data_IF_500018311899
#
_entry.id   IF_500018311899
#
_cell.length_a   1.000
_cell.length_b   1.000
_cell.length_c   1.000
_cell.angle_alpha   90.00
_cell.angle_beta   90.00
_cell.angle_gamma   90.00
#
_symmetry.space_group_name_H-M   'P 1'
#
loop_
_entity.id
_entity.type
_entity.pdbx_description
1 polymer ?
#
# COMPACT_ATOMS: atom_id res chain seq x y z
N UNK A 1 -67.02 -18.19 2.48
CA UNK A 1 -67.08 -16.53 1.67
C UNK A 1 -66.72 -15.31 3.14
N UNK A 2 -66.37 -14.65 2.13
CA UNK A 2 -65.88 -13.53 3.55
C UNK A 2 -64.80 -13.42 4.43
N UNK A 3 -63.39 -12.67 4.09
CA UNK A 3 -63.01 -11.68 4.55
C UNK A 3 -61.92 -11.24 3.74
N UNK A 4 -61.40 -9.99 3.17
CA UNK A 4 -60.59 -9.44 3.04
C UNK A 4 -59.79 -8.91 3.86
N UNK A 5 -58.35 -9.55 3.95
CA UNK A 5 -57.35 -8.84 4.44
C UNK A 5 -56.47 -8.03 3.94
N UNK A 6 -56.19 -7.08 4.38
CA UNK A 6 -55.38 -6.55 3.84
C UNK A 6 -53.76 -6.35 4.28
N UNK A 7 -53.25 -6.53 3.20
CA UNK A 7 -51.77 -7.28 2.71
C UNK A 7 -50.80 -5.87 3.33
N UNK A 8 -50.58 -4.76 4.23
CA UNK A 8 -49.88 -3.88 4.35
C UNK A 8 -48.31 -4.60 4.21
N UNK A 9 -47.62 -4.03 3.30
CA UNK A 9 -45.96 -4.29 3.34
C UNK A 9 -45.84 -3.26 4.46
N UNK A 10 -45.62 -3.79 5.62
CA UNK A 10 -44.52 -2.90 6.02
C UNK A 10 -43.52 -2.83 5.16
N UNK A 11 -42.33 -2.12 4.92
CA UNK A 11 -41.35 -1.77 4.39
C UNK A 11 -40.40 -1.31 6.06
N UNK A 12 -39.86 -2.26 6.54
CA UNK A 12 -39.20 -1.69 8.29
C UNK A 12 -37.46 -1.10 7.17
N UNK A 13 -37.77 0.35 7.10
CA UNK A 13 -36.58 0.98 7.00
C UNK A 13 -35.92 0.08 8.25
N UNK A 14 -34.91 -0.56 7.46
CA UNK A 14 -33.75 -0.83 9.36
C UNK A 14 -33.15 0.68 9.19
N UNK A 15 -33.38 1.57 9.95
CA UNK A 15 -32.40 2.52 11.00
C UNK A 15 -31.60 2.55 10.69
N UNK A 16 -30.42 2.97 9.80
CA UNK A 16 -28.64 2.82 9.79
C UNK A 16 -28.41 3.16 11.38
N UNK A 17 -28.08 2.28 11.90
CA UNK A 17 -27.28 2.44 13.07
C UNK A 17 -26.09 3.64 12.46
N UNK A 18 -26.19 5.07 12.65
CA UNK A 18 -25.34 5.76 12.96
C UNK A 18 -24.65 5.49 13.89
N UNK A 19 -23.78 4.41 13.68
CA UNK A 19 -22.51 4.86 14.90
C UNK A 19 -21.77 5.65 15.46
N UNK A 20 -22.20 6.16 16.53
CA UNK A 20 -21.59 7.26 16.91
C UNK A 20 -20.76 7.07 17.58
N UNK A 21 -19.68 6.70 16.36
CA UNK A 21 -18.20 6.56 16.44
C UNK A 21 -17.31 7.95 17.05
N UNK A 22 -16.51 8.04 18.26
CA UNK A 22 -15.70 9.23 17.80
C UNK A 22 -14.60 9.42 17.86
N UNK A 23 -14.23 10.30 16.74
CA UNK A 23 -12.72 9.95 16.07
C UNK A 23 -11.91 9.79 17.61
N UNK A 24 -10.58 9.15 17.33
CA UNK A 24 -9.49 8.96 18.16
C UNK A 24 -8.50 10.36 17.56
N UNK A 25 -8.51 11.13 18.62
CA UNK A 25 -7.61 12.48 17.93
C UNK A 25 -6.20 12.06 18.52
N UNK A 26 -5.06 12.05 17.30
CA UNK A 26 -4.06 11.83 17.55
C UNK A 26 -3.04 12.98 17.40
N UNK A 27 -2.08 13.45 18.76
CA UNK A 27 -1.85 14.98 18.78
C UNK A 27 -0.63 14.51 17.53
N UNK A 28 -0.15 15.34 16.87
CA UNK A 28 1.06 15.60 15.78
C UNK A 28 1.85 16.65 16.82
N UNK A 29 3.08 16.38 17.04
CA UNK A 29 3.94 17.45 16.98
C UNK A 29 5.10 17.52 16.00
N UNK A 30 4.75 19.29 15.42
CA UNK A 30 5.38 19.63 14.52
C UNK A 30 6.79 20.07 14.77
N UNK A 31 7.97 19.32 15.47
CA UNK A 31 9.37 19.29 15.75
C UNK A 31 9.95 18.92 14.48
N UNK A 32 11.66 19.22 15.12
CA UNK A 32 12.91 18.55 14.28
C UNK A 32 12.47 17.35 14.25
N UNK A 33 13.02 16.09 13.19
CA UNK A 33 12.55 14.81 13.09
C UNK A 33 13.62 14.46 14.36
N UNK A 34 13.09 13.51 15.09
CA UNK A 34 14.14 12.59 15.87
C UNK A 34 14.83 11.59 15.58
N UNK A 35 15.97 10.75 15.80
CA UNK A 35 16.30 9.89 15.71
C UNK A 35 16.22 8.48 16.47
N UNK A 36 15.70 7.35 15.66
CA UNK A 36 15.20 6.07 16.29
C UNK A 36 16.40 4.99 15.79
N UNK A 37 16.53 4.20 16.56
CA UNK A 37 17.24 2.62 16.56
C UNK A 37 16.26 1.61 15.55
N UNK A 38 16.49 1.52 14.20
CA UNK A 38 15.43 0.30 13.78
C UNK A 38 15.61 -0.79 14.71
N UNK A 39 16.38 -1.36 15.48
CA UNK A 39 15.96 -2.13 16.71
C UNK A 39 15.03 -1.69 17.52
N UNK A 40 14.77 -0.64 17.91
CA UNK A 40 13.78 -0.20 18.89
C UNK A 40 12.34 -0.38 17.91
N UNK A 41 11.95 -0.80 17.02
CA UNK A 41 10.57 -1.33 16.26
C UNK A 41 10.97 -2.31 15.04
N UNK A 42 12.16 -2.87 14.83
CA UNK A 42 11.83 -4.17 13.93
C UNK A 42 13.21 -4.64 14.83
N UNK A 43 12.72 -6.40 14.94
CA UNK A 43 13.53 -7.20 15.97
C UNK A 43 14.88 -8.14 14.55
N UNK A 44 14.78 -7.68 13.50
CA UNK A 44 15.41 -8.39 12.64
C UNK A 44 15.35 -7.71 11.14
N UNK A 45 16.18 -7.40 10.24
CA UNK A 45 16.79 -7.40 8.98
C UNK A 45 17.23 -8.48 8.28
N UNK A 46 16.32 -8.75 7.43
CA UNK A 46 16.13 -10.02 6.37
C UNK A 46 16.81 -9.12 4.67
N UNK A 47 18.53 -9.90 5.11
CA UNK A 47 18.99 -9.09 3.35
C UNK A 47 18.36 -10.25 2.22
N UNK A 48 18.17 -10.31 1.12
CA UNK A 48 17.94 -10.86 0.09
C UNK A 48 18.28 -10.17 -1.24
N UNK A 49 19.46 -10.81 -1.93
CA UNK A 49 19.99 -10.89 -3.01
C UNK A 49 19.68 -11.32 -4.15
N UNK A 50 18.72 -10.67 -4.76
CA UNK A 50 18.09 -11.52 -6.38
C UNK A 50 19.28 -11.75 -7.29
N UNK A 51 18.64 -12.88 -7.36
CA UNK A 51 19.52 -13.66 -8.68
C UNK A 51 19.51 -12.85 -9.83
N UNK A 52 20.32 -12.36 -10.71
CA UNK A 52 20.70 -11.60 -11.86
C UNK A 52 20.41 -12.43 -12.99
N UNK A 53 19.75 -12.19 -13.92
CA UNK A 53 19.77 -13.15 -14.97
C UNK A 53 19.53 -11.80 -16.47
N UNK A 54 20.21 -12.30 -17.78
CA UNK A 54 19.60 -11.59 -18.93
C UNK A 54 18.10 -11.48 -19.20
N UNK A 55 17.37 -12.48 -18.87
CA UNK A 55 16.15 -12.75 -19.17
C UNK A 55 15.22 -12.53 -17.56
N UNK A 56 15.76 -12.14 -16.96
CA UNK A 56 15.19 -11.92 -15.38
C UNK A 56 15.62 -10.45 -15.26
N UNK A 57 15.80 -9.51 -15.71
CA UNK A 57 16.50 -7.82 -15.20
C UNK A 57 14.79 -7.16 -14.96
N UNK A 58 14.94 -6.58 -13.43
CA UNK A 58 14.10 -5.71 -12.98
C UNK A 58 14.63 -3.99 -12.85
N UNK A 59 13.81 -3.45 -13.82
CA UNK A 59 13.85 -2.32 -14.28
C UNK A 59 13.34 -1.46 -12.74
N UNK A 60 12.10 -1.38 -12.21
CA UNK A 60 12.13 -0.76 -10.42
C UNK A 60 11.34 -2.25 -10.00
N UNK A 61 11.47 -1.87 -8.77
CA UNK A 61 10.98 -2.89 -7.73
C UNK A 61 9.41 -1.63 -7.64
N UNK A 62 7.92 -1.95 -8.33
CA UNK A 62 7.02 -1.23 -7.92
C UNK A 62 6.26 -1.94 -6.88
N UNK A 63 6.07 -3.19 -6.27
CA UNK A 63 6.12 -3.82 -5.46
C UNK A 63 6.42 -5.25 -5.30
N UNK A 64 6.12 -5.65 -3.73
CA UNK A 64 6.88 -7.02 -3.48
C UNK A 64 5.87 -7.34 -2.44
N UNK A 65 5.59 -8.70 -2.76
CA UNK A 65 4.74 -9.29 -1.79
C UNK A 65 5.54 -11.22 -1.49
N UNK A 66 5.22 -11.39 -0.45
CA UNK A 66 6.07 -13.16 0.28
C UNK A 66 4.42 -13.42 0.28
N UNK A 67 5.07 -15.30 0.02
CA UNK A 67 3.91 -16.27 0.17
C UNK A 67 4.80 -17.28 0.07
N UNK A 68 4.53 -18.63 0.77
CA UNK A 68 4.74 -19.95 0.77
C UNK A 68 6.05 -20.03 0.15
N UNK A 69 7.41 -19.41 0.98
CA UNK A 69 8.47 -19.07 0.66
C UNK A 69 9.19 -18.76 -0.95
N UNK A 70 8.23 -17.97 -1.44
CA UNK A 70 8.48 -16.76 -2.59
C UNK A 70 8.34 -15.68 -2.50
N UNK A 71 9.02 -14.62 -3.48
CA UNK A 71 9.08 -13.15 -3.46
C UNK A 71 8.11 -13.40 -5.12
N UNK A 72 7.36 -12.25 -4.99
CA UNK A 72 6.35 -11.70 -6.15
C UNK A 72 7.20 -9.93 -6.48
N UNK A 73 7.61 -10.06 -7.37
CA UNK A 73 8.33 -8.72 -7.65
C UNK A 73 7.54 -8.06 -8.73
N UNK A 74 6.44 -7.20 -8.89
CA UNK A 74 5.80 -6.15 -9.84
C UNK A 74 7.01 -5.41 -10.65
N UNK A 75 7.39 -5.54 -11.21
CA UNK A 75 7.92 -4.41 -12.25
C UNK A 75 6.67 -4.03 -13.55
N UNK A 76 6.07 -2.57 -12.64
CA UNK A 76 4.66 -2.08 -13.63
C UNK A 76 5.65 -0.77 -14.30
N UNK A 77 6.35 -0.43 -14.76
CA UNK A 77 6.76 0.45 -15.41
C UNK A 77 8.36 0.09 -16.55
N UNK A 78 8.72 -0.73 -16.52
CA UNK A 78 10.18 -1.36 -17.15
C UNK A 78 9.84 -2.48 -18.23
N UNK A 79 9.67 -3.58 -17.28
CA UNK A 79 9.25 -4.66 -17.61
C UNK A 79 7.99 -4.76 -18.14
N UNK A 80 7.38 -4.36 -17.38
CA UNK A 80 5.64 -4.72 -17.37
C UNK A 80 5.25 -6.89 -16.51
N UNK A 81 6.24 -7.00 -16.26
CA UNK A 81 6.40 -8.62 -15.53
C UNK A 81 6.07 -8.36 -13.80
N UNK A 82 5.80 -9.51 -13.74
CA UNK A 82 5.81 -9.96 -12.57
C UNK A 82 7.28 -10.78 -12.41
N UNK A 83 7.91 -10.79 -11.64
CA UNK A 83 9.16 -11.64 -11.56
C UNK A 83 9.03 -12.70 -10.12
N UNK A 84 9.17 -13.72 -10.47
CA UNK A 84 9.02 -15.06 -8.80
C UNK A 84 10.20 -15.53 -8.81
N UNK A 85 10.89 -15.38 -7.50
CA UNK A 85 11.40 -15.67 -6.92
C UNK A 85 11.21 -16.65 -5.55
N UNK A 86 12.70 -17.71 -5.20
CA UNK A 86 12.41 -17.67 -4.01
C UNK A 86 12.88 -17.23 -2.69
N UNK A 87 12.40 -17.81 -1.25
CA UNK A 87 12.74 -17.00 -0.41
C UNK A 87 14.06 -16.87 0.04
N UNK A 88 15.51 -17.48 -1.08
CA UNK A 88 16.59 -17.21 -0.87
C UNK A 88 16.76 -15.78 -1.76
N UNK A 89 16.58 -15.70 -2.62
CA UNK A 89 16.49 -15.11 -3.18
C UNK A 89 16.69 -15.38 -5.14
N UNK A 90 16.64 -16.75 -5.18
CA UNK A 90 16.70 -17.34 -6.50
C UNK A 90 15.52 -17.63 -7.47
N UNK A 91 16.39 -16.65 -8.99
CA UNK A 91 15.10 -17.14 -9.94
C UNK A 91 13.99 -18.24 -10.16
N UNK A 92 13.01 -18.16 -10.10
CA UNK A 92 12.20 -19.20 -10.54
C UNK A 92 11.28 -18.90 -12.20
N UNK A 93 10.74 -17.78 -12.10
CA UNK A 93 10.20 -17.22 -13.59
C UNK A 93 10.04 -15.80 -13.52
N UNK A 94 9.88 -15.12 -14.77
CA UNK A 94 9.47 -13.81 -15.53
C UNK A 94 7.66 -14.49 -15.89
N UNK A 95 6.77 -14.09 -15.11
CA UNK A 95 5.27 -14.07 -15.67
C UNK A 95 5.64 -12.75 -16.69
N UNK A 96 5.72 -12.76 -17.74
CA UNK A 96 5.84 -11.63 -18.69
C UNK A 96 4.26 -11.89 -19.27
N UNK A 97 3.92 -11.36 -20.19
CA UNK A 97 3.42 -11.31 -21.22
C UNK A 97 3.72 -11.48 -22.36
N UNK A 98 2.42 -12.46 -22.82
CA UNK A 98 2.62 -12.72 -24.54
C UNK A 98 1.57 -11.79 -25.10
N UNK A 99 1.95 -11.31 -26.31
CA UNK A 99 1.23 -10.19 -27.07
C UNK A 99 -0.26 -10.51 -27.07
N UNK A 100 -1.06 -11.79 -27.27
CA UNK A 100 -2.32 -12.08 -26.82
C UNK A 100 -2.45 -13.39 -26.45
N UNK A 101 -3.78 -13.48 -25.17
CA UNK A 101 -3.82 -14.84 -24.78
C UNK A 101 -4.35 -14.92 -23.49
N UNK A 102 -4.74 -16.03 -23.07
CA UNK A 102 -5.05 -15.67 -21.43
C UNK A 102 -3.89 -16.36 -20.62
N UNK A 103 -3.73 -15.16 -19.66
CA UNK A 103 -2.73 -14.96 -18.62
C UNK A 103 -1.89 -13.90 -19.22
N UNK A 104 -1.63 -12.73 -20.26
CA UNK A 104 -1.70 -12.04 -20.92
C UNK A 104 -1.53 -11.06 -20.10
N UNK A 105 -0.51 -10.14 -19.67
CA UNK A 105 -0.47 -9.04 -18.88
C UNK A 105 -0.08 -7.84 -19.59
N UNK A 106 -0.88 -6.78 -19.99
CA UNK A 106 -0.76 -6.05 -20.48
C UNK A 106 -0.29 -4.54 -19.76
N UNK A 107 -0.68 -4.62 -18.47
CA UNK A 107 -0.20 -3.36 -17.54
C UNK A 107 -0.25 -3.61 -16.20
N UNK A 108 0.30 -4.65 -15.80
CA UNK A 108 -0.13 -5.05 -14.42
C UNK A 108 0.35 -4.03 -13.18
N UNK A 109 -0.69 -4.00 -12.38
CA UNK A 109 -0.74 -2.81 -11.80
C UNK A 109 -0.73 -2.97 -10.14
N UNK A 110 -1.08 -3.96 -9.90
CA UNK A 110 -1.44 -4.29 -8.45
C UNK A 110 -0.78 -6.14 -8.63
N UNK A 111 -0.78 -6.43 -7.65
CA UNK A 111 -0.67 -8.48 -7.49
C UNK A 111 -0.93 -8.38 -5.71
N UNK A 112 -1.76 -9.44 -5.36
CA UNK A 112 -2.07 -9.85 -4.09
C UNK A 112 -1.66 -11.48 -3.94
N UNK A 113 -1.10 -11.88 -2.89
CA UNK A 113 -0.82 -13.43 -2.63
C UNK A 113 -2.13 -13.79 -1.97
N UNK A 114 -2.89 -15.00 -2.58
CA UNK A 114 -3.88 -15.59 -1.21
C UNK A 114 -3.91 -16.91 -2.01
N UNK A 115 -3.32 -17.71 0.10
CA UNK A 115 -3.39 -18.89 0.22
C UNK A 115 -2.15 -19.27 -1.45
N UNK A 116 -2.42 -20.22 -2.16
CA UNK A 116 -1.68 -20.78 -2.97
C UNK A 116 -1.65 -20.33 -4.29
N UNK A 117 -2.22 -19.26 -4.36
CA UNK A 117 -2.63 -17.85 -5.88
C UNK A 117 -1.96 -16.93 -5.30
N UNK A 118 -1.01 -16.39 -6.91
CA UNK A 118 -0.65 -15.07 -6.99
C UNK A 118 -2.00 -14.86 -7.85
N UNK A 119 -2.45 -13.42 -7.31
CA UNK A 119 -3.80 -12.79 -8.15
C UNK A 119 -3.08 -11.02 -8.96
N UNK A 120 -2.88 -10.79 -10.17
CA UNK A 120 -2.34 -9.78 -10.79
C UNK A 120 -3.70 -8.68 -11.16
N UNK A 121 -3.90 -8.14 -10.93
CA UNK A 121 -4.76 -7.20 -11.83
C UNK A 121 -3.98 -6.09 -13.06
N UNK A 122 -4.77 -6.25 -13.57
CA UNK A 122 -4.45 -5.28 -15.37
C UNK A 122 -5.57 -4.11 -15.18
N UNK A 123 -5.55 -3.05 -14.97
CA UNK A 123 -6.48 -2.16 -15.25
C UNK A 123 -6.86 -1.95 -16.75
N UNK A 124 -5.98 -2.27 -17.50
CA UNK A 124 -5.90 -1.83 -18.74
C UNK A 124 -7.15 -2.87 -19.54
N UNK A 125 -6.82 -4.01 -19.17
CA UNK A 125 -7.54 -5.05 -19.28
C UNK A 125 -8.82 -5.35 -19.09
N UNK A 126 -8.80 -4.51 -17.30
CA UNK A 126 -9.92 -4.67 -16.20
C UNK A 126 -10.43 -5.97 -16.45
N UNK A 127 -8.99 -6.75 -15.86
CA UNK A 127 -9.02 -8.14 -15.61
C UNK A 127 -7.98 -8.38 -14.51
N UNK A 128 -8.98 -9.43 -13.47
CA UNK A 128 -7.89 -10.69 -12.62
C UNK A 128 -7.31 -11.47 -13.16
N UNK A 129 -6.16 -11.85 -13.34
CA UNK A 129 -5.14 -13.00 -13.91
C UNK A 129 -4.76 -14.01 -12.37
N UNK A 130 -5.50 -14.70 -12.19
CA UNK A 130 -4.78 -16.08 -11.30
C UNK A 130 -3.52 -17.32 -12.09
N UNK A 131 -2.37 -16.91 -10.78
CA UNK A 131 -1.47 -18.16 -11.41
C UNK A 131 -1.34 -18.63 -9.81
N UNK A 132 -0.49 -19.88 -10.10
CA UNK A 132 0.27 -20.58 -9.17
C UNK A 132 1.46 -19.86 -8.32
N UNK A 133 1.97 -19.88 -7.06
CA UNK A 133 3.05 -19.45 -6.67
C UNK A 133 4.17 -19.41 -7.60
N UNK A 134 4.30 -20.81 -8.43
CA UNK A 134 5.31 -21.04 -9.10
C UNK A 134 4.98 -20.17 -10.87
N UNK A 135 4.14 -19.36 -10.62
CA UNK A 135 3.71 -18.45 -12.15
C UNK A 135 3.49 -19.41 -13.06
N UNK A 136 2.64 -20.58 -13.02
CA UNK A 136 1.89 -21.05 -13.95
C UNK A 136 0.02 -20.12 -13.81
N UNK A 137 -0.17 -20.27 -15.42
CA UNK A 137 -1.81 -19.45 -15.10
C UNK A 137 -2.61 -20.56 -14.80
N UNK A 138 -3.57 -20.23 -13.73
CA UNK A 138 -4.35 -21.26 -13.77
C UNK A 138 -5.93 -20.65 -14.65
N UNK A 139 -6.40 -19.01 -14.30
CA UNK A 139 -7.44 -18.53 -15.03
C UNK A 139 -7.34 -16.70 -14.70
N UNK A 140 -8.58 -16.24 -15.63
CA UNK A 140 -9.17 -14.98 -15.42
C UNK A 140 -10.12 -14.92 -15.31
N UNK A 141 -10.20 -13.72 -14.57
CA UNK A 141 -11.70 -13.17 -14.69
C UNK A 141 -12.06 -11.51 -15.42
N UNK A 142 -12.83 -11.13 -16.07
CA UNK A 142 -13.29 -9.93 -16.39
C UNK A 142 -13.85 -9.49 -15.07
N UNK A 143 -14.01 -7.52 -14.70
CA UNK A 143 -14.06 -7.24 -13.91
C UNK A 143 -15.21 -6.19 -14.63
N UNK A 144 -15.59 -6.25 -15.85
CA UNK A 144 -15.93 -5.27 -16.84
C UNK A 144 -17.65 -5.49 -16.28
N UNK A 145 -17.91 -7.04 -15.99
CA UNK A 145 -19.01 -7.56 -16.02
C UNK A 145 -19.74 -7.19 -14.49
N UNK A 146 -18.68 -7.37 -13.34
CA UNK A 146 -18.83 -6.64 -12.23
C UNK A 146 -19.17 -4.95 -11.82
N UNK A 147 -18.73 -4.08 -12.93
CA UNK A 147 -18.66 -3.14 -12.91
C UNK A 147 -17.67 -2.48 -11.97
N UNK A 148 -16.86 -2.84 -11.90
CA UNK A 148 -15.49 -2.68 -11.34
C UNK A 148 -14.63 -1.50 -11.46
N UNK A 149 -14.31 -0.51 -11.64
CA UNK A 149 -12.75 -0.01 -11.82
C UNK A 149 -11.61 0.27 -11.17
N UNK A 150 -11.32 -0.86 -10.37
CA UNK A 150 -10.40 -0.63 -8.90
C UNK A 150 -8.76 0.95 -9.36
N UNK A 151 -8.87 0.95 -8.63
CA UNK A 151 -7.52 1.90 -8.09
C UNK A 151 -6.40 1.29 -7.06
N UNK A 152 -6.61 0.54 -6.19
CA UNK A 152 -5.81 -0.31 -5.82
C UNK A 152 -6.66 -1.63 -5.15
N UNK A 153 -5.80 -2.75 -4.56
CA UNK A 153 -5.94 -3.73 -4.61
C UNK A 153 -5.33 -4.59 -2.97
N UNK A 154 -5.92 -5.18 -2.32
CA UNK A 154 -5.14 -5.65 -0.96
C UNK A 154 -5.98 -7.15 -0.80
N UNK A 155 -4.73 -8.33 -0.32
CA UNK A 155 -5.35 -9.34 0.23
C UNK A 155 -6.28 -9.10 2.18
N UNK A 156 -7.78 -9.68 2.18
CA UNK A 156 -7.73 -9.82 3.03
C UNK A 156 -8.53 -10.46 3.07
N UNK A 157 -8.61 -11.76 4.90
CA UNK A 157 -9.02 -12.94 5.03
C UNK A 157 -9.51 -13.82 3.79
N UNK A 158 -8.39 -13.80 2.92
CA UNK A 158 -8.23 -14.82 1.67
C UNK A 158 -9.00 -15.09 0.70
N UNK A 159 -9.66 -13.22 0.78
CA UNK A 159 -10.24 -12.59 -0.35
C UNK A 159 -9.58 -11.36 -1.29
N UNK A 160 -9.71 -11.38 -2.68
CA UNK A 160 -9.10 -10.20 -3.09
C UNK A 160 -9.73 -8.72 -2.99
N UNK A 161 -9.87 -7.76 -2.13
CA UNK A 161 -10.14 -6.64 -1.96
C UNK A 161 -9.87 -5.33 -2.68
N UNK A 162 -11.15 -4.66 -3.62
CA UNK A 162 -10.77 -3.70 -4.41
C UNK A 162 -11.32 -2.48 -4.27
N UNK A 163 -10.29 -1.42 -3.86
CA UNK A 163 -10.63 -0.10 -4.01
C UNK A 163 -10.89 0.16 -5.34
N UNK A 164 -12.45 0.97 -4.88
CA UNK A 164 -13.03 1.77 -6.02
C UNK A 164 -14.14 3.18 -5.80
N UNK A 165 -13.60 3.90 -6.58
CA UNK A 165 -13.80 5.69 -6.78
C UNK A 165 -14.74 5.99 -7.65
N UNK A 166 -14.79 5.11 -8.64
CA UNK A 166 -15.50 5.60 -10.09
C UNK A 166 -16.65 5.42 -10.41
N UNK A 167 -17.54 3.49 -9.92
CA UNK A 167 -18.08 3.46 -10.56
C UNK A 167 -19.87 3.62 -10.07
N UNK A 168 -19.47 3.87 -8.81
CA UNK A 168 -20.76 4.58 -8.09
C UNK A 168 -20.62 6.07 -7.78
N UNK A 169 -21.84 6.74 -8.39
CA UNK A 169 -21.65 8.30 -8.63
C UNK A 169 -21.49 9.05 -6.82
N UNK A 170 -22.61 8.36 -6.19
CA UNK A 170 -22.65 8.81 -5.01
C UNK A 170 -22.09 8.27 -4.00
N UNK A 171 -21.30 7.15 -4.35
CA UNK A 171 -20.30 6.58 -3.52
C UNK A 171 -19.02 7.57 -3.13
N UNK A 172 -18.34 7.80 -2.03
CA UNK A 172 -16.98 8.32 -1.69
C UNK A 172 -16.53 7.53 -2.03
N UNK A 173 -16.45 6.07 -1.50
CA UNK A 173 -15.72 4.84 -2.07
C UNK A 173 -16.37 3.66 -2.04
N UNK A 174 -15.76 2.66 -2.69
CA UNK A 174 -16.43 1.48 -2.09
C UNK A 174 -15.45 0.40 -2.34
N UNK A 175 -15.25 -0.90 -1.28
CA UNK A 175 -14.80 -1.92 -1.03
C UNK A 175 -15.66 -2.86 -1.70
N UNK A 176 -14.85 -3.94 -2.58
CA UNK A 176 -15.48 -4.74 -3.32
C UNK A 176 -14.92 -5.58 -3.46
N UNK A 177 -15.53 -7.26 -3.36
CA UNK A 177 -14.76 -8.60 -4.39
C UNK A 177 -14.81 -8.81 -5.75
N UNK A 178 -13.97 -9.76 -6.10
CA UNK A 178 -13.97 -9.94 -7.40
C UNK A 178 -14.87 -10.20 -8.17
N UNK A 179 -16.46 -10.41 -7.59
CA UNK A 179 -18.00 -10.35 -7.97
C UNK A 179 -18.30 -9.38 -7.92
N UNK A 180 -17.98 -8.26 -7.32
CA UNK A 180 -19.20 -7.19 -7.44
C UNK A 180 -19.72 -6.83 -5.90
N UNK A 181 -19.63 -7.71 -4.85
CA UNK A 181 -19.98 -7.66 -4.10
C UNK A 181 -19.37 -7.16 -3.35
N UNK A 182 -20.22 -5.71 -2.78
CA UNK A 182 -19.64 -4.31 -1.62
C UNK A 182 -19.60 -5.40 -0.34
N UNK A 183 -18.32 -5.26 0.50
CA UNK A 183 -18.00 -5.66 1.36
C UNK A 183 -18.24 -3.69 2.52
N UNK A 184 -17.94 -3.21 1.52
CA UNK A 184 -18.22 -1.15 2.20
C UNK A 184 -18.64 -0.37 0.88
N UNK A 185 -19.49 0.21 1.42
CA UNK A 185 -20.06 1.13 0.41
C UNK A 185 -20.09 2.84 1.63
N UNK A 186 -19.16 3.54 1.35
CA UNK A 186 -18.83 4.61 2.38
C UNK A 186 -19.48 6.08 1.11
N UNK A 187 -20.74 6.10 2.15
CA UNK A 187 -21.30 7.65 1.08
C UNK A 187 -20.81 9.10 1.55
N UNK A 188 -20.51 9.95 0.54
CA UNK A 188 -20.16 10.72 1.12
C UNK A 188 -20.58 12.21 2.25
N UNK A 189 -20.28 11.25 3.03
CA UNK A 189 -21.09 11.78 4.35
C UNK A 189 -19.77 12.73 5.27
N UNK A 190 -18.58 12.38 4.72
CA UNK A 190 -17.76 13.58 5.12
C UNK A 190 -17.09 14.93 4.37
N UNK A 191 -16.84 15.70 4.87
CA UNK A 191 -16.42 16.72 3.90
C UNK A 191 -14.90 16.19 3.16
N UNK A 192 -14.57 15.31 2.83
CA UNK A 192 -13.31 14.56 2.32
C UNK A 192 -13.37 14.79 0.72
N UNK A 193 -12.32 14.55 -0.17
CA UNK A 193 -12.17 14.69 -1.59
C UNK A 193 -12.14 13.67 -2.09
N UNK A 194 -13.27 13.42 -2.94
CA UNK A 194 -13.02 12.42 -3.88
C UNK A 194 -12.01 12.89 -5.22
N UNK A 195 -10.85 11.93 -5.91
CA UNK A 195 -9.95 11.96 -6.84
C UNK A 195 -10.76 11.67 -7.98
N UNK A 196 -11.23 12.61 -8.78
CA UNK A 196 -12.29 11.77 -10.00
C UNK A 196 -11.02 11.91 -10.99
N UNK A 197 -9.72 12.18 -11.34
CA UNK A 197 -8.88 12.08 -12.25
C UNK A 197 -6.91 12.27 -11.45
N UNK A 198 -6.42 11.16 -12.41
CA UNK A 198 -4.67 11.20 -11.31
C UNK A 198 -5.04 9.96 -10.49
N UNK A 199 -3.81 9.22 -9.54
CA UNK A 199 -4.07 8.63 -8.58
C UNK A 199 -3.31 9.30 -7.50
N UNK A 200 -3.50 8.99 -6.12
CA UNK A 200 -2.58 9.31 -4.84
C UNK A 200 -2.49 7.76 -4.60
N UNK A 201 -1.54 7.15 -4.70
CA UNK A 201 -1.29 5.48 -4.13
C UNK A 201 -0.49 5.38 -3.01
N UNK A 202 -0.74 4.47 -1.62
CA UNK A 202 -2.04 3.80 -1.73
C UNK A 202 -3.30 4.25 -0.94
N UNK A 203 -4.27 3.65 -1.11
CA UNK A 203 -5.15 4.20 -0.24
C UNK A 203 -5.78 3.39 0.64
N UNK A 204 -5.31 1.76 0.11
CA UNK A 204 -5.99 0.50 1.18
C UNK A 204 -4.84 -0.06 1.54
N UNK A 205 -4.52 -0.22 3.04
CA UNK A 205 -4.03 -1.08 3.80
C UNK A 205 -4.30 -2.01 5.23
N UNK A 206 -3.48 -2.61 5.10
CA UNK A 206 -4.31 -3.46 6.47
C UNK A 206 -3.72 -3.11 7.81
N UNK A 207 -4.72 -3.20 9.01
CA UNK A 207 -4.06 -3.09 10.29
C UNK A 207 -3.46 -4.57 10.78
N UNK A 208 -2.44 -4.70 11.65
CA UNK A 208 -2.40 -6.05 12.44
C UNK A 208 -3.60 -7.05 12.99
N UNK A 209 -5.10 -6.39 13.21
CA UNK A 209 -5.93 -7.18 13.62
C UNK A 209 -6.82 -7.73 12.20
N UNK A 210 -6.04 -7.67 10.85
CA UNK A 210 -6.87 -8.20 9.62
C UNK A 210 -8.21 -6.76 9.84
N UNK A 211 -8.19 -5.86 10.03
CA UNK A 211 -9.01 -4.99 9.33
C UNK A 211 -8.41 -3.92 8.14
N UNK A 212 -9.48 -3.54 7.43
CA UNK A 212 -9.05 -2.46 5.99
C UNK A 212 -8.83 -1.39 6.88
N UNK A 213 -7.72 -0.55 6.71
CA UNK A 213 -7.63 0.38 6.53
C UNK A 213 -7.41 1.22 5.48
N UNK A 214 -8.12 2.31 5.16
CA UNK A 214 -8.97 3.28 4.17
C UNK A 214 -7.98 4.61 4.61
N UNK A 215 -7.59 5.27 3.66
CA UNK A 215 -6.76 6.82 3.81
C UNK A 215 -7.14 7.53 2.27
N UNK A 216 -7.96 8.68 2.40
CA UNK A 216 -8.16 9.53 1.67
C UNK A 216 -7.31 10.83 0.85
N UNK A 217 -7.69 11.56 0.54
CA UNK A 217 -6.77 13.11 -0.01
C UNK A 217 -7.49 13.80 0.79
N UNK A 218 -7.31 14.70 0.72
CA UNK A 218 -7.77 15.70 1.64
C UNK A 218 -7.81 15.50 3.08
N UNK A 219 -8.25 14.13 3.54
CA UNK A 219 -9.33 13.42 4.79
C UNK A 219 -6.90 13.24 5.75
N UNK A 220 -7.15 13.78 7.34
CA UNK A 220 -6.30 13.37 8.08
C UNK A 220 -6.66 12.52 9.26
N UNK A 221 -7.42 11.57 8.77
CA UNK A 221 -7.69 10.34 9.20
C UNK A 221 -7.69 9.27 8.41
N UNK A 222 -7.08 7.98 8.92
CA UNK A 222 -7.31 6.57 8.67
C UNK A 222 -8.72 6.23 9.13
N UNK A 223 -9.44 5.51 7.93
CA UNK A 223 -10.46 5.02 8.47
C UNK A 223 -10.01 3.14 8.22
N UNK A 224 -10.73 2.95 9.97
CA UNK A 224 -11.38 0.94 9.97
C UNK A 224 -11.80 0.41 9.71
N UNK A 225 -12.04 -0.35 8.72
CA UNK A 225 -13.32 -1.40 8.75
C UNK A 225 -13.20 -2.47 9.11
N UNK A 226 -14.29 -3.26 9.20
CA UNK A 226 -14.55 -4.85 9.72
C UNK A 226 -15.69 -5.04 9.03
N UNK A 227 -16.13 -6.31 9.15
CA UNK A 227 -17.33 -7.19 8.33
C UNK A 227 -19.12 -5.98 9.20
N UNK A 228 -18.64 -5.63 10.21
CA UNK A 228 -19.73 -4.97 10.71
C UNK A 228 -19.34 -3.37 9.98
N UNK A 229 -18.69 -3.15 9.37
CA UNK A 229 -18.52 -1.74 8.61
C UNK A 229 -17.34 -0.87 9.22
N UNK A 230 -17.79 0.41 9.20
CA UNK A 230 -16.57 1.29 10.00
C UNK A 230 -15.95 0.98 11.59
N UNK A 231 -15.57 0.35 12.09
CA UNK A 231 -15.13 0.09 13.05
C UNK A 231 -14.74 0.89 14.25
N UNK A 232 -13.43 2.00 13.40
CA UNK A 232 -12.59 3.15 14.08
C UNK A 232 -12.21 3.51 13.56
N UNK A 233 -12.15 5.26 13.31
CA UNK A 233 -11.01 6.35 13.05
C UNK A 233 -9.97 6.99 13.44
N UNK A 234 -8.79 7.22 13.47
CA UNK A 234 -8.00 8.14 13.95
C UNK A 234 -7.20 9.46 12.86
N UNK A 235 -8.04 10.39 13.66
CA UNK A 235 -7.72 11.66 12.79
C UNK A 235 -6.25 12.47 13.37
N UNK A 236 -5.31 12.77 13.07
CA UNK A 236 -4.40 13.39 13.23
C UNK A 236 -4.92 15.29 13.26
N UNK A 237 -4.26 15.71 14.37
CA UNK A 237 -4.40 17.09 14.63
C UNK A 237 -3.49 17.54 14.06
N UNK A 238 -3.15 18.43 12.86
CA UNK A 238 -2.21 19.43 12.38
C UNK A 238 -2.62 20.80 12.44
N UNK A 239 -3.52 21.41 13.33
CA UNK A 239 -3.82 22.74 13.67
C UNK A 239 -4.71 23.31 12.45
N UNK A 240 -6.02 23.95 12.40
CA UNK A 240 -6.92 24.77 11.14
C UNK A 240 -6.35 25.13 10.18
N UNK A 241 -4.98 26.25 10.17
CA UNK A 241 -4.48 26.65 8.81
C UNK A 241 -4.08 25.79 8.01
N UNK A 242 -3.92 24.57 8.55
CA UNK A 242 -2.69 23.76 7.05
C UNK A 242 -4.01 22.69 6.22
N UNK A 243 -5.51 22.80 6.35
CA UNK A 243 -6.45 22.02 5.54
C UNK A 243 -6.40 22.60 4.18
N UNK A 244 -6.16 21.62 3.44
CA UNK A 244 -6.94 21.95 2.22
C UNK A 244 -8.35 22.08 1.93
N UNK A 245 -8.91 23.11 1.52
CA UNK A 245 -10.34 23.49 1.56
C UNK A 245 -10.95 23.48 0.35
N UNK A 246 -10.56 22.65 -0.52
CA UNK A 246 -10.62 22.83 -1.83
C UNK A 246 -12.47 22.14 -1.93
N UNK A 247 -12.99 21.68 -3.39
CA UNK A 247 -13.72 21.37 -3.73
C UNK A 247 -14.48 19.91 -3.28
N UNK A 248 -15.16 19.14 -3.03
CA UNK A 248 -15.54 17.80 -2.63
C UNK A 248 -15.48 16.73 -3.90
N UNK A 249 -14.86 17.57 -5.18
CA UNK A 249 -14.23 16.34 -6.32
C UNK A 249 -12.91 17.44 -6.55
N UNK A 250 -11.70 16.56 -6.84
CA UNK A 250 -10.83 17.36 -7.61
C UNK A 250 -10.14 16.32 -8.26
N UNK A 251 -9.11 16.93 -9.73
CA UNK A 251 -8.08 16.57 -10.27
C UNK A 251 -6.84 16.27 -9.67
N UNK A 252 -6.22 15.29 -9.55
CA UNK A 252 -5.33 14.91 -8.20
C UNK A 252 -4.10 15.79 -8.60
N UNK A 253 -3.97 16.30 -9.77
CA UNK A 253 -2.57 17.56 -10.09
C UNK A 253 -2.52 18.33 -9.65
N UNK A 254 -4.37 18.99 -9.79
CA UNK A 254 -4.58 20.04 -9.19
C UNK A 254 -4.43 20.64 -8.07
N UNK A 255 -4.60 19.43 -7.05
CA UNK A 255 -4.81 19.34 -5.83
C UNK A 255 -3.25 19.56 -5.49
N UNK A 256 -2.55 18.75 -5.92
CA UNK A 256 -1.28 18.56 -5.73
C UNK A 256 -0.75 19.62 -5.80
N UNK A 257 -0.74 20.37 -6.94
CA UNK A 257 -0.16 22.10 -7.38
C UNK A 257 -0.78 22.75 -6.32
N UNK A 258 -1.62 22.88 -5.70
CA UNK A 258 -2.01 23.38 -4.75
C UNK A 258 -0.95 23.03 -3.58
N UNK A 259 -1.24 22.11 -3.02
CA UNK A 259 -0.68 21.51 -2.34
C UNK A 259 0.64 22.70 -1.76
N UNK A 260 1.36 21.97 -2.86
CA UNK A 260 2.78 22.46 -3.08
C UNK A 260 3.20 24.19 -2.98
N UNK A 261 1.83 24.78 -3.53
CA UNK A 261 2.68 26.27 -3.82
C UNK A 261 1.44 27.14 -2.31
N UNK A 262 1.27 26.01 -1.81
CA UNK A 262 0.28 26.77 0.18
C UNK A 262 1.43 26.06 0.85
N UNK A 263 1.98 25.31 0.45
CA UNK A 263 2.70 24.78 1.69
C UNK A 263 1.94 23.69 2.56
N UNK A 264 0.94 23.44 2.27
CA UNK A 264 -0.35 22.76 2.68
C UNK A 264 -0.09 21.40 3.11
N UNK A 265 -0.59 20.97 4.22
CA UNK A 265 -0.13 19.04 4.77
C UNK A 265 -1.80 18.20 4.24
N UNK A 266 -0.98 17.32 4.03
CA UNK A 266 -1.72 15.95 3.95
C UNK A 266 -1.33 14.84 4.25
N UNK A 267 -2.14 13.44 4.72
CA UNK A 267 -1.67 12.25 5.34
C UNK A 267 -1.77 11.23 4.27
N UNK A 268 -0.24 10.41 4.29
CA UNK A 268 0.40 9.57 3.57
C UNK A 268 -0.63 8.43 3.00
N UNK A 269 -0.39 7.93 2.39
CA UNK A 269 -1.40 6.01 2.31
C UNK A 269 -0.60 4.81 2.82
N UNK A 270 0.75 5.09 3.04
CA UNK A 270 1.65 4.53 3.25
C UNK A 270 1.48 4.02 4.95
N UNK A 271 1.56 2.84 5.43
CA UNK A 271 1.05 2.83 6.82
C UNK A 271 2.02 1.81 7.23
N UNK A 272 3.00 1.20 7.71
CA UNK A 272 3.06 0.11 8.52
C UNK A 272 2.73 0.28 9.96
N UNK A 273 2.18 -0.95 10.49
CA UNK A 273 1.30 -1.07 11.87
C UNK A 273 1.93 -1.94 12.18
N UNK A 274 2.76 -1.42 14.01
CA UNK A 274 3.63 -2.38 14.72
C UNK A 274 2.50 -1.82 15.71
N UNK A 275 3.21 -3.29 16.90
CA UNK A 275 2.23 -3.63 17.91
C UNK A 275 1.96 -2.41 18.66
N UNK A 276 3.16 -1.30 18.94
CA UNK A 276 3.27 -0.40 20.19
C UNK A 276 2.99 1.07 19.15
N UNK A 277 3.47 1.02 18.29
CA UNK A 277 3.37 2.07 17.19
C UNK A 277 3.06 2.14 15.47
N UNK A 278 3.16 2.81 15.17
CA UNK A 278 2.96 2.93 13.73
C UNK A 278 3.55 4.21 12.64
N UNK A 279 4.28 3.66 11.70
CA UNK A 279 4.71 4.49 10.68
C UNK A 279 4.02 4.57 9.61
N UNK A 280 4.20 6.41 9.50
CA UNK A 280 3.37 6.78 8.55
C UNK A 280 4.75 8.17 7.51
N UNK A 281 3.69 8.52 6.68
CA UNK A 281 4.56 9.65 6.25
C UNK A 281 3.40 10.91 5.93
N UNK A 282 3.87 11.74 5.79
CA UNK A 282 3.13 13.35 5.84
C UNK A 282 3.73 14.35 4.48
N UNK A 283 3.08 14.45 3.33
CA UNK A 283 3.57 15.49 2.50
C UNK A 283 2.90 16.62 2.72
N UNK A 284 3.85 17.35 3.20
CA UNK A 284 3.91 18.95 3.40
C UNK A 284 4.76 19.98 2.00
N UNK A 285 3.73 20.98 1.57
CA UNK A 285 4.54 21.35 -0.07
C UNK A 285 4.49 20.43 -0.73
N UNK A 286 6.19 20.21 -1.01
CA UNK A 286 6.89 19.38 -1.81
C UNK A 286 7.51 18.52 -1.08
N UNK A 287 7.67 18.41 0.31
CA UNK A 287 8.05 17.51 1.14
C UNK A 287 7.65 16.09 1.56
N UNK A 288 8.43 15.00 1.65
CA UNK A 288 7.60 14.02 2.67
C UNK A 288 8.39 14.03 3.95
N UNK A 289 7.74 13.90 5.19
CA UNK A 289 8.26 13.88 6.48
C UNK A 289 7.88 12.65 6.93
N UNK A 290 8.53 11.61 7.24
CA UNK A 290 8.89 10.28 7.90
C UNK A 290 7.95 10.50 9.59
N UNK A 291 7.17 9.82 9.97
CA UNK A 291 6.88 10.09 11.09
C UNK A 291 6.27 8.90 11.72
N UNK A 292 6.15 8.79 13.18
CA UNK A 292 6.04 7.74 13.81
C UNK A 292 4.86 8.00 14.95
N UNK A 293 3.63 7.12 15.08
CA UNK A 293 2.73 7.39 16.37
C UNK A 293 2.83 6.73 17.28
N UNK A 294 3.31 7.11 18.31
CA UNK A 294 3.27 6.45 19.73
C UNK A 294 1.58 6.37 20.01
N UNK A 295 1.20 4.62 19.85
CA UNK A 295 -0.02 4.06 20.72
C UNK A 295 -0.52 4.37 21.72
N UNK A 296 0.78 4.41 23.30
CA UNK A 296 0.74 4.27 24.52
C UNK A 296 0.93 5.98 25.04
N UNK A 297 1.58 6.72 23.98
CA UNK A 297 1.51 7.90 24.46
C UNK A 297 0.48 8.91 23.84
N UNK A 298 -0.20 8.38 22.76
CA UNK A 298 -1.24 9.29 21.98
C UNK A 298 -0.55 10.36 21.01
N UNK A 299 0.94 9.81 20.76
CA UNK A 299 1.83 10.91 20.33
C UNK A 299 2.00 11.05 18.82
N UNK A 300 2.47 11.76 17.81
CA UNK A 300 2.96 11.36 16.62
C UNK A 300 3.93 12.44 16.53
N UNK A 301 5.11 12.31 15.68
CA UNK A 301 6.17 12.88 15.36
C UNK A 301 7.24 12.42 14.27
N UNK A 302 7.45 13.78 13.83
CA UNK A 302 8.49 13.14 12.99
C UNK A 302 9.82 12.10 13.29
N UNK A 303 10.34 11.70 12.70
CA UNK A 303 11.61 10.67 12.42
C UNK A 303 12.37 10.16 11.58
N UNK A 304 13.61 9.75 12.06
CA UNK A 304 14.43 9.34 11.17
C UNK A 304 15.04 8.10 12.21
N UNK A 305 15.01 6.42 11.22
CA UNK A 305 15.63 5.53 11.68
C UNK A 305 16.70 4.72 11.09
N UNK A 306 17.72 5.20 12.26
CA UNK A 306 19.00 4.50 12.25
C UNK A 306 19.23 3.21 12.35
N UNK A 307 20.03 2.69 11.12
CA UNK A 307 20.27 1.32 10.78
C UNK A 307 21.70 1.06 11.85
N UNK A 308 20.96 0.26 13.25
CA UNK A 308 22.25 -0.44 14.15
C UNK A 308 22.13 -1.69 14.37
N UNK A 309 21.21 -2.60 13.39
CA UNK A 309 21.37 -4.06 13.19
C UNK A 309 22.68 -4.33 12.61
N UNK A 310 23.16 -3.66 11.93
CA UNK A 310 24.68 -3.79 10.92
C UNK A 310 24.12 -4.20 10.02
N UNK A 311 25.03 -4.64 8.95
CA UNK A 311 25.14 -5.29 7.80
C UNK A 311 24.50 -3.53 6.42
N UNK A 312 24.18 -3.97 5.43
CA UNK A 312 24.32 -2.64 4.43
C UNK A 312 23.20 -2.11 3.83
N UNK A 313 21.70 -2.66 5.20
CA UNK A 313 20.70 -2.03 5.18
C UNK A 313 21.04 -0.30 5.23
N UNK A 314 20.58 0.59 4.70
CA UNK A 314 20.22 2.12 4.81
C UNK A 314 19.62 2.15 6.25
N UNK A 315 20.18 3.67 6.09
CA UNK A 315 18.88 4.25 7.22
C UNK A 315 17.85 4.52 5.98
N UNK A 316 16.71 4.75 7.54
CA UNK A 316 15.21 4.81 6.78
C UNK A 316 14.66 6.11 7.06
N UNK A 317 14.76 6.66 6.41
CA UNK A 317 14.00 8.41 6.06
C UNK A 317 12.61 8.72 5.39
N UNK A 318 11.71 7.63 4.73
CA UNK A 318 10.92 7.34 3.81
C UNK A 318 10.24 5.93 3.76
N UNK A 319 8.99 5.79 3.56
CA UNK A 319 8.62 4.67 3.04
C UNK A 319 7.50 4.53 1.95
N UNK A 320 8.18 3.10 1.17
CA UNK A 320 7.80 3.07 0.14
C UNK A 320 6.26 2.90 0.16
N UNK A 321 5.73 2.96 -1.14
CA UNK A 321 4.43 3.47 -1.51
C UNK A 321 3.44 1.40 -0.98
N UNK A 322 3.94 0.91 -1.29
CA UNK A 322 3.25 -0.88 -1.51
C UNK A 322 4.29 -1.63 -0.34
N UNK A 323 5.38 -1.41 -0.40
CA UNK A 323 5.99 -2.45 0.38
C UNK A 323 5.85 -1.96 1.99
N UNK A 324 4.84 -2.08 2.33
CA UNK A 324 4.76 -2.15 4.06
C UNK A 324 3.39 -2.58 4.04
N UNK A 325 3.73 -3.70 5.18
CA UNK A 325 2.56 -4.52 5.57
C UNK A 325 2.79 -4.34 7.24
N UNK A 326 1.40 -5.14 7.50
CA UNK A 326 1.24 -4.93 9.49
C UNK A 326 2.65 -5.86 10.12
N UNK A 327 3.76 -5.12 10.96
CA UNK A 327 4.79 -5.62 11.25
C UNK A 327 5.57 -5.90 10.21
N UNK A 328 5.69 -5.44 9.41
CA UNK A 328 7.00 -5.62 8.11
C UNK A 328 7.09 -4.71 6.85
N UNK A 329 8.46 -3.89 6.94
CA UNK A 329 8.18 -2.85 5.70
C UNK A 329 9.82 -3.73 4.91
N UNK A 330 9.37 -3.51 3.36
CA UNK A 330 10.89 -4.01 2.44
C UNK A 330 11.03 -2.64 2.11
N UNK A 331 12.35 -2.55 2.02
CA UNK A 331 12.97 -1.54 1.24
C UNK A 331 13.65 -2.82 -0.18
N UNK A 332 14.38 -2.18 -1.03
CA UNK A 332 15.13 -2.46 -2.22
C UNK A 332 15.66 -1.25 -2.70
N UNK A 333 16.62 -1.89 -3.09
CA UNK A 333 17.85 -1.22 -3.66
C UNK A 333 18.58 -1.63 -4.69
N UNK A 334 18.87 -0.67 -6.09
CA UNK A 334 19.71 -1.40 -7.04
C UNK A 334 21.13 -1.14 -6.28
N UNK A 335 22.34 -1.97 -6.66
CA UNK A 335 23.69 -2.19 -6.03
C UNK A 335 24.75 -0.54 -6.75
N UNK A 336 23.97 -0.38 -7.43
CA UNK A 336 24.50 0.99 -7.80
C UNK A 336 24.38 2.32 -6.83
N UNK A 337 23.28 1.82 -6.66
CA UNK A 337 22.37 2.53 -5.48
C UNK A 337 22.73 3.13 -3.96
N UNK A 338 23.29 1.85 -3.94
CA UNK A 338 23.89 1.07 -2.35
C UNK A 338 25.30 1.88 -2.23
N UNK A 339 25.92 1.82 -3.23
CA UNK A 339 27.40 2.32 -3.74
C UNK A 339 26.83 3.98 -3.62
N UNK A 340 26.07 4.86 -4.20
CA UNK A 340 25.91 6.16 -4.23
C UNK A 340 25.56 6.62 -2.51
N UNK A 341 24.67 5.96 -2.17
CA UNK A 341 24.45 6.24 -0.83
C UNK A 341 25.32 5.81 0.23
N UNK A 342 26.08 5.52 0.10
CA UNK A 342 27.68 5.21 0.86
C UNK A 342 28.83 5.78 0.58
N UNK A 343 28.94 6.43 -0.63
CA UNK A 343 30.23 6.82 -1.24
C UNK A 343 31.29 7.62 -0.40
N UNK A 344 30.67 8.14 0.52
CA UNK A 344 31.53 8.92 1.70
C UNK A 344 31.02 8.75 3.19
N UNK A 345 30.62 7.67 3.58
CA UNK A 345 30.31 7.38 4.88
C UNK A 345 30.90 5.90 5.11
N UNK A 346 31.17 5.56 6.90
CA UNK A 346 31.94 4.62 7.40
C UNK A 346 31.44 3.22 6.93
N UNK A 347 30.26 3.26 6.39
CA UNK A 347 29.62 2.10 5.83
C UNK A 347 30.20 1.43 4.32
N UNK A 348 30.91 2.38 4.31
CA UNK A 348 31.74 1.99 2.76
C UNK A 348 32.50 1.03 2.40
N UNK A 349 33.17 0.41 3.49
CA UNK A 349 34.31 -0.38 3.20
C UNK A 349 33.11 -1.64 3.67
N UNK A 350 32.32 -1.81 4.61
CA UNK A 350 31.23 -2.89 4.52
C UNK A 350 30.67 -3.68 3.55
N UNK A 351 29.89 -2.47 2.86
CA UNK A 351 29.52 -2.71 1.59
C UNK A 351 30.21 -2.88 0.33
N UNK A 352 31.38 -2.63 0.21
CA UNK A 352 32.54 -3.64 -0.99
C UNK A 352 32.69 -4.62 -0.53
N UNK A 353 33.14 -5.17 0.96
CA UNK A 353 33.37 -6.34 0.77
C UNK A 353 32.05 -7.59 1.24
N UNK A 354 31.04 -6.83 1.54
CA UNK A 354 29.38 -7.64 1.14
C UNK A 354 29.25 -8.03 -0.39
N UNK A 355 29.65 -7.48 -1.39
CA UNK A 355 29.70 -7.37 -3.07
C UNK A 355 30.95 -7.89 -3.36
N UNK A 356 31.82 -7.98 -2.87
CA UNK A 356 32.84 -8.89 -3.28
C UNK A 356 32.77 -10.23 -2.66
N UNK A 357 32.25 -10.76 -1.73
CA UNK A 357 32.04 -11.57 -1.32
C UNK A 357 30.61 -12.43 -1.72
N UNK A 358 29.93 -11.99 -2.45
CA UNK A 358 28.69 -11.86 -2.79
C UNK A 358 29.08 -12.17 -4.53
N UNK A 359 29.90 -11.61 -4.86
CA UNK A 359 30.11 -11.39 -6.26
C UNK A 359 28.98 -10.32 -6.67
N UNK A 360 28.72 -9.77 -6.58
CA UNK A 360 27.34 -8.63 -6.72
C UNK A 360 27.86 -7.57 -7.78
N UNK A 361 27.41 -7.44 -8.37
CA UNK A 361 27.83 -6.19 -9.71
C UNK A 361 27.11 -4.75 -9.93
N UNK A 362 27.09 -3.92 -10.02
CA UNK A 362 26.50 -2.62 -10.37
C UNK A 362 24.79 -2.64 -10.98
N UNK A 363 25.22 -3.77 -12.03
CA UNK A 363 24.01 -3.78 -12.57
C UNK A 363 23.25 -5.18 -12.76
N UNK A 364 23.34 -5.88 -11.11
CA UNK A 364 22.68 -6.84 -10.89
C UNK A 364 21.64 -6.16 -10.44
N UNK A 365 20.12 -7.04 -9.89
CA UNK A 365 18.88 -6.88 -9.74
C UNK A 365 19.23 -6.45 -7.95
N UNK A 366 18.07 -5.70 -7.93
CA UNK A 366 18.38 -5.34 -6.22
C UNK A 366 18.46 -6.06 -5.39
N UNK A 367 18.87 -5.72 -4.43
CA UNK A 367 18.64 -5.81 -2.98
C UNK A 367 17.78 -5.52 -1.90
N UNK A 368 16.95 -6.66 -1.68
CA UNK A 368 15.79 -6.56 -0.76
C UNK A 368 16.36 -6.54 0.74
N UNK A 369 15.98 -5.58 1.19
CA UNK A 369 15.81 -5.21 3.04
C UNK A 369 14.65 -5.74 3.36
N UNK A 370 13.88 -6.61 4.54
CA UNK A 370 12.93 -7.17 4.51
C UNK A 370 13.13 -6.94 6.05
N UNK A 371 12.57 -5.89 6.70
CA UNK A 371 12.51 -5.52 8.41
C UNK A 371 10.77 -6.51 9.06
N UNK A 372 11.31 -7.19 9.45
CA UNK A 372 10.41 -7.72 10.70
C UNK A 372 10.29 -7.13 12.11
N UNK A 373 8.95 -6.88 12.66
CA UNK A 373 8.63 -6.97 14.23
C UNK A 373 9.09 -7.93 15.13
#
# INVERSE_FOLDING_TARGET
MLKLGNLVYIFIFLLSYSCNQKAVKIEYLQNESEELNISSLFSSIQTIVLETRDDALIGEISLVRYGENRIFILDKRRALSVFVFDGEGNFIKKIEGGWTGPGYLNFPDHLVVLKDELMIYDPRQNKVMVFSLEGSFKHESSLKDTGIYALDMIANKGEAVFFDFYSEPNSLFRLVDVNGEEAVNQLNEFEEVKVVSGRRLPYVSLTKDNKIRVQLPGSFCYYEYDKAGLSNYECLDFGEENNFQGQSEVIFKDYYEELVQKELSMLRGEFVDLTGHSLFSIQQGAAVIFSIYDKEENKAYPIRLKNDLGGICPDIESLPAYNVHPGELTLGFFPGDLKLIYAQSDKQQELLDFFKTKAIEDSDNPILFRLIE
#
